data_IF_102929255176
#
_entry.id   IF_102929255176
#
_cell.length_a   1.000
_cell.length_b   1.000
_cell.length_c   1.000
_cell.angle_alpha   90.00
_cell.angle_beta   90.00
_cell.angle_gamma   90.00
#
_symmetry.space_group_name_H-M   'P 1'
#
loop_
_entity.id
_entity.type
_entity.pdbx_description
1 polymer ?
#
# COMPACT_ATOMS: atom_id res chain seq x y z
N UNK A 1 -40.21 44.14 3.64
CA UNK A 1 -38.93 44.01 2.60
C UNK A 1 -37.92 42.26 2.78
N UNK A 2 -38.66 41.61 1.99
CA UNK A 2 -38.10 40.29 2.15
C UNK A 2 -35.85 40.08 2.13
N UNK A 3 -35.82 39.32 2.87
CA UNK A 3 -34.70 38.17 3.28
C UNK A 3 -34.36 37.94 1.36
N UNK A 4 -32.87 37.49 1.70
CA UNK A 4 -32.08 36.76 0.73
C UNK A 4 -30.57 36.27 1.94
N UNK A 5 -30.34 35.62 3.30
CA UNK A 5 -29.58 34.45 3.13
C UNK A 5 -28.38 34.06 2.46
N UNK A 6 -27.27 34.21 3.35
CA UNK A 6 -26.03 33.06 3.54
C UNK A 6 -25.07 32.85 2.50
N UNK A 7 -23.98 32.96 2.05
CA UNK A 7 -22.81 32.13 1.44
C UNK A 7 -22.65 31.19 2.24
N UNK A 8 -22.89 30.07 1.57
CA UNK A 8 -21.98 29.00 1.83
C UNK A 8 -20.55 28.64 1.50
N UNK A 9 -19.72 28.38 2.27
CA UNK A 9 -18.37 28.26 1.93
C UNK A 9 -18.21 26.44 2.09
N UNK A 10 -17.83 26.36 0.73
CA UNK A 10 -17.53 25.23 0.23
C UNK A 10 -16.54 24.03 0.90
N UNK A 11 -16.59 23.25 1.86
CA UNK A 11 -15.36 22.58 2.03
C UNK A 11 -14.61 22.13 1.40
N UNK A 12 -13.01 22.19 1.71
CA UNK A 12 -12.05 21.77 0.79
C UNK A 12 -12.36 20.37 1.40
N UNK A 13 -12.19 19.70 0.16
CA UNK A 13 -12.56 18.05 0.28
C UNK A 13 -10.90 17.79 0.69
N UNK A 14 -10.83 17.28 1.94
CA UNK A 14 -9.55 16.65 2.48
C UNK A 14 -8.99 15.26 1.67
N UNK A 15 -8.05 15.85 0.67
CA UNK A 15 -7.51 14.23 -0.29
C UNK A 15 -6.87 13.48 0.98
N UNK A 16 -7.49 12.36 1.21
CA UNK A 16 -7.54 11.20 1.71
C UNK A 16 -6.13 11.07 0.96
N UNK A 17 -5.35 10.66 1.53
CA UNK A 17 -3.85 10.12 1.21
C UNK A 17 -3.82 8.62 1.27
N UNK A 18 -4.05 7.97 0.20
CA UNK A 18 -3.64 6.36 0.33
C UNK A 18 -3.06 5.86 1.06
N UNK A 19 -1.75 6.77 1.37
CA UNK A 19 -0.91 6.01 2.38
C UNK A 19 -1.39 6.18 4.08
N UNK A 20 -2.81 6.70 4.40
CA UNK A 20 -3.43 6.29 5.64
C UNK A 20 -4.14 4.80 6.03
N UNK A 21 -3.73 4.06 4.89
CA UNK A 21 -4.87 2.73 4.91
C UNK A 21 -3.49 1.80 5.59
N UNK A 22 -2.57 1.62 5.20
CA UNK A 22 -1.66 0.63 5.75
C UNK A 22 -0.67 1.33 6.93
N UNK A 23 -0.56 2.23 7.17
CA UNK A 23 -0.03 3.01 8.22
C UNK A 23 -1.28 2.50 9.79
N UNK A 24 -2.29 2.93 9.25
CA UNK A 24 -3.53 2.17 9.92
C UNK A 24 -3.55 0.48 10.33
N UNK A 25 -3.46 -0.27 9.54
CA UNK A 25 -3.39 -1.35 9.45
C UNK A 25 -1.90 -2.14 9.93
N UNK A 26 -0.85 -1.99 10.05
CA UNK A 26 0.28 -1.81 10.84
C UNK A 26 0.36 -1.51 12.18
N UNK A 27 -0.24 -0.54 12.29
CA UNK A 27 -0.64 0.15 13.37
C UNK A 27 -1.65 -0.35 13.92
N UNK A 28 -2.41 -0.92 13.69
CA UNK A 28 -3.31 -1.96 14.47
C UNK A 28 -3.24 -3.76 15.07
N UNK A 29 -2.53 -4.01 13.76
CA UNK A 29 -1.64 -5.27 14.36
C UNK A 29 -0.26 -4.97 15.74
N UNK A 30 0.79 -4.34 15.58
CA UNK A 30 1.40 -3.71 16.79
C UNK A 30 0.24 -3.36 17.59
N UNK A 31 -0.52 -2.79 18.04
CA UNK A 31 -1.59 -2.59 19.35
C UNK A 31 -1.72 -4.00 19.76
N UNK A 32 -2.36 -5.06 18.83
CA UNK A 32 -2.64 -6.20 18.90
C UNK A 32 -1.46 -7.10 19.85
N UNK A 33 -0.36 -6.88 19.63
CA UNK A 33 1.03 -7.21 20.31
C UNK A 33 0.79 -7.36 21.68
N UNK A 34 1.43 -8.14 22.61
CA UNK A 34 1.29 -8.15 24.04
C UNK A 34 2.82 -6.83 23.87
N UNK A 35 2.23 -6.36 25.66
CA UNK A 35 3.47 -5.27 25.76
C UNK A 35 5.07 -6.01 25.95
N UNK A 36 5.29 -7.02 26.45
CA UNK A 36 6.13 -8.37 26.38
C UNK A 36 6.98 -8.27 25.21
N UNK A 37 5.99 -8.30 23.95
CA UNK A 37 6.59 -8.48 22.68
C UNK A 37 7.20 -7.49 22.19
N UNK A 38 6.39 -6.26 22.54
CA UNK A 38 6.95 -4.85 22.29
C UNK A 38 8.11 -4.35 22.55
N UNK A 39 8.28 -4.47 24.42
CA UNK A 39 9.57 -4.37 24.41
C UNK A 39 10.35 -5.44 24.30
N UNK A 40 10.34 -6.54 23.36
CA UNK A 40 11.31 -7.27 22.85
C UNK A 40 11.81 -6.89 21.34
N UNK A 41 11.04 -6.02 20.97
CA UNK A 41 11.21 -5.50 19.14
C UNK A 41 11.44 -4.04 19.74
N UNK A 42 11.80 -3.56 20.48
CA UNK A 42 12.67 -2.21 20.98
C UNK A 42 13.93 -2.48 21.70
N UNK A 43 14.21 -4.00 21.73
CA UNK A 43 15.90 -3.76 21.48
C UNK A 43 16.56 -4.15 20.73
N UNK A 44 16.05 -3.87 19.24
CA UNK A 44 16.33 -3.99 17.57
C UNK A 44 16.62 -2.10 17.60
N UNK A 45 17.57 -1.40 17.47
CA UNK A 45 17.65 -0.51 16.46
C UNK A 45 17.40 0.06 15.47
N UNK A 46 16.69 -1.06 14.53
CA UNK A 46 16.17 -0.69 13.28
C UNK A 46 14.65 -0.69 13.93
N UNK A 47 14.25 -1.77 14.58
CA UNK A 47 12.96 -1.68 14.52
C UNK A 47 12.05 -0.30 15.73
N UNK A 48 13.14 0.46 16.02
CA UNK A 48 12.89 1.63 17.10
C UNK A 48 12.55 2.53 16.09
N UNK A 49 13.55 2.38 15.05
CA UNK A 49 13.56 3.78 13.98
C UNK A 49 12.45 2.85 12.50
N UNK A 50 12.20 2.09 12.33
CA UNK A 50 10.80 2.00 11.80
C UNK A 50 9.38 2.41 12.65
N UNK A 51 9.48 1.70 13.76
CA UNK A 51 8.27 1.95 14.48
C UNK A 51 7.88 3.63 14.51
N UNK A 52 9.65 4.38 14.54
CA UNK A 52 9.25 6.20 15.09
C UNK A 52 8.72 6.63 13.52
N UNK A 53 9.05 5.71 12.08
CA UNK A 53 8.76 6.45 10.96
C UNK A 53 7.13 6.47 10.96
N UNK A 54 6.82 5.39 11.60
CA UNK A 54 5.25 5.03 11.40
C UNK A 54 4.45 6.04 12.27
N UNK A 55 4.91 6.95 13.47
CA UNK A 55 3.98 7.97 14.18
C UNK A 55 3.95 9.33 13.71
N UNK A 56 2.47 9.46 13.75
CA UNK A 56 2.34 11.17 13.73
C UNK A 56 3.60 11.93 13.79
N UNK A 57 3.14 13.39 12.99
CA UNK A 57 4.21 14.12 13.38
C UNK A 57 4.34 14.54 14.71
N UNK A 58 3.49 14.70 15.05
CA UNK A 58 3.14 15.61 16.71
C UNK A 58 3.86 14.22 17.34
N UNK A 59 3.87 13.07 17.29
CA UNK A 59 3.76 12.10 18.12
C UNK A 59 5.60 11.65 17.98
N UNK A 60 6.12 12.30 16.55
CA UNK A 60 7.43 12.16 16.67
C UNK A 60 8.75 13.12 16.98
N UNK A 61 7.83 14.30 17.26
CA UNK A 61 8.07 15.50 17.97
C UNK A 61 8.48 15.10 19.41
N UNK A 62 7.00 14.91 19.81
CA UNK A 62 7.13 14.23 21.08
C UNK A 62 8.26 13.58 21.78
N UNK A 63 8.62 12.25 21.19
CA UNK A 63 9.64 11.50 20.88
C UNK A 63 10.71 11.71 20.86
N UNK A 64 11.41 12.90 20.13
CA UNK A 64 12.91 13.66 19.63
C UNK A 64 12.60 14.46 20.88
N UNK A 65 11.97 15.27 21.47
CA UNK A 65 12.08 16.29 22.84
C UNK A 65 12.77 14.93 24.17
N UNK A 66 11.54 13.82 24.00
CA UNK A 66 11.99 13.50 25.38
C UNK A 66 13.39 12.06 25.20
N UNK A 67 13.94 12.19 24.08
CA UNK A 67 14.79 11.53 23.65
C UNK A 67 16.12 11.24 24.45
N UNK A 68 16.30 12.41 24.81
CA UNK A 68 17.82 12.83 25.69
C UNK A 68 17.94 13.44 26.80
N UNK A 69 16.16 13.80 27.39
CA UNK A 69 15.84 14.03 28.53
C UNK A 69 15.91 12.72 29.42
N UNK A 70 16.44 12.71 30.52
CA UNK A 70 16.73 11.70 31.64
C UNK A 70 15.90 11.82 32.64
N UNK A 71 15.08 13.11 33.04
CA UNK A 71 13.44 13.15 33.85
C UNK A 71 12.69 12.56 33.03
N UNK A 72 11.47 12.78 34.17
CA UNK A 72 9.78 12.22 33.66
C UNK A 72 9.66 14.35 33.06
N UNK A 73 8.83 14.38 32.28
CA UNK A 73 7.94 15.01 31.56
C UNK A 73 6.45 15.07 31.84
N UNK A 74 6.28 16.47 33.00
CA UNK A 74 4.87 16.84 33.00
C UNK A 74 3.54 16.53 32.00
N UNK A 75 2.51 16.04 32.20
CA UNK A 75 1.77 16.12 31.18
C UNK A 75 1.18 17.87 30.99
N UNK A 76 0.93 18.17 32.04
CA UNK A 76 0.17 19.40 32.40
C UNK A 76 1.35 20.63 31.14
N UNK A 77 2.79 20.37 30.99
CA UNK A 77 3.74 20.77 30.25
C UNK A 77 3.40 20.56 29.26
N UNK A 78 3.42 19.65 28.36
CA UNK A 78 3.19 19.04 27.38
C UNK A 78 2.22 19.26 26.54
N UNK A 79 1.17 19.85 27.45
CA UNK A 79 -0.45 20.37 27.13
C UNK A 79 -0.36 22.03 26.49
N UNK A 80 0.82 22.57 27.62
CA UNK A 80 1.55 23.35 27.00
C UNK A 80 2.08 23.88 25.28
N UNK A 81 2.73 22.99 25.25
CA UNK A 81 3.26 22.69 23.93
C UNK A 81 2.05 23.11 22.91
N UNK A 82 1.16 22.50 22.94
CA UNK A 82 -0.20 22.44 22.19
C UNK A 82 -0.20 24.44 22.41
N UNK A 83 -0.91 24.77 21.00
CA UNK A 83 -1.20 25.72 21.03
C UNK A 83 -2.62 26.43 21.66
N UNK A 84 -3.23 26.91 23.34
CA UNK A 84 -4.04 26.71 23.50
C UNK A 84 -5.13 27.48 22.94
N UNK A 85 -5.07 28.42 22.26
CA UNK A 85 -6.22 29.03 21.09
C UNK A 85 -6.86 28.06 20.46
N UNK A 86 -5.82 27.06 19.92
CA UNK A 86 -6.32 25.73 18.95
C UNK A 86 -6.86 25.00 19.40
N UNK A 87 -8.14 24.11 19.36
CA UNK A 87 -8.93 22.64 20.15
C UNK A 87 -8.57 21.53 18.88
N UNK A 88 -8.09 22.14 17.69
CA UNK A 88 -7.89 20.88 17.19
C UNK A 88 -6.28 20.42 17.08
N UNK A 89 -5.36 21.52 17.66
CA UNK A 89 -3.96 21.07 18.23
C UNK A 89 -4.30 20.38 19.16
N UNK A 90 -4.85 20.58 20.08
CA UNK A 90 -5.22 19.78 21.08
C UNK A 90 -5.45 18.28 20.94
N UNK A 91 -6.93 18.24 20.53
CA UNK A 91 -7.10 17.35 19.87
C UNK A 91 -5.72 16.22 18.96
N UNK A 92 -5.35 16.69 17.96
CA UNK A 92 -4.21 16.18 17.47
C UNK A 92 -3.05 15.37 18.44
N UNK A 93 -2.59 16.28 19.29
CA UNK A 93 -1.56 15.86 20.26
C UNK A 93 -2.27 14.54 21.00
N UNK A 94 -3.71 15.08 22.01
CA UNK A 94 -4.18 13.77 22.54
C UNK A 94 -4.57 12.39 21.83
N UNK A 95 -4.34 12.32 20.01
CA UNK A 95 -4.29 11.32 19.50
C UNK A 95 -3.40 10.99 18.90
N UNK A 96 -2.30 11.72 19.29
CA UNK A 96 -0.79 11.58 18.96
C UNK A 96 -0.25 10.54 20.44
N UNK A 97 -1.14 11.08 21.70
CA UNK A 97 -0.19 10.78 22.94
C UNK A 97 -0.91 9.23 23.27
N UNK A 98 -2.21 9.22 22.77
CA UNK A 98 -2.87 8.16 22.75
C UNK A 98 -2.51 6.75 21.78
N UNK A 99 -1.73 7.10 20.56
CA UNK A 99 -1.21 5.97 19.72
C UNK A 99 0.19 5.89 20.60
N UNK A 100 1.13 6.81 21.01
CA UNK A 100 2.24 6.31 21.90
C UNK A 100 1.98 5.45 22.70
N UNK A 101 1.22 5.88 24.02
CA UNK A 101 0.66 5.02 25.38
C UNK A 101 0.12 3.42 24.35
N UNK A 102 -0.91 3.64 23.36
CA UNK A 102 -0.83 2.00 22.87
C UNK A 102 0.19 1.19 22.49
N UNK A 103 0.96 1.95 21.70
CA UNK A 103 2.52 1.38 21.79
C UNK A 103 3.45 1.14 22.61
N UNK A 104 3.13 1.14 24.11
CA UNK A 104 4.39 1.35 24.72
C UNK A 104 5.25 1.87 24.53
N UNK A 105 5.64 3.21 23.70
CA UNK A 105 6.70 3.83 23.58
C UNK A 105 6.25 5.46 24.95
N UNK A 106 5.36 5.56 25.31
CA UNK A 106 5.22 6.39 26.46
C UNK A 106 4.50 5.52 27.75
N UNK A 107 5.18 5.81 28.96
CA UNK A 107 3.97 5.07 30.12
C UNK A 107 4.14 6.80 30.68
N UNK A 108 2.35 6.44 31.25
CA UNK A 108 2.14 7.44 32.19
C UNK A 108 2.39 7.17 33.95
N UNK A 109 3.18 7.75 34.59
CA UNK A 109 3.70 7.72 35.99
C UNK A 109 2.84 8.47 36.74
N UNK A 110 2.09 8.02 38.03
CA UNK A 110 1.58 8.74 38.75
C UNK A 110 2.34 9.24 39.82
N UNK A 111 2.90 10.15 39.84
CA UNK A 111 3.75 10.57 41.42
C UNK A 111 2.88 10.56 42.16
N UNK A 112 3.00 9.86 42.86
CA UNK A 112 2.60 10.23 44.46
C UNK A 112 2.57 11.18 45.57
N UNK A 113 2.98 12.45 45.42
CA UNK A 113 3.24 13.66 46.36
C UNK A 113 2.39 12.95 47.45
N UNK A 114 2.79 13.53 48.90
CA UNK A 114 2.03 13.30 50.11
C UNK A 114 0.66 14.25 50.12
N UNK A 115 0.40 15.29 48.88
CA UNK A 115 -0.68 16.17 49.14
C UNK A 115 -1.80 15.19 47.87
N UNK A 116 -2.69 15.02 48.95
CA UNK A 116 -4.04 14.17 48.22
C UNK A 116 -4.82 15.08 47.37
N UNK A 117 -4.33 15.93 46.67
CA UNK A 117 -5.03 17.34 45.66
C UNK A 117 -4.51 17.81 44.58
N UNK A 118 -2.82 16.93 44.15
CA UNK A 118 -1.96 17.12 43.32
C UNK A 118 -1.30 15.99 42.72
N UNK A 119 -2.42 15.32 42.21
CA UNK A 119 -1.64 13.62 41.38
C UNK A 119 -1.53 14.34 40.00
N UNK A 120 0.17 14.64 39.85
CA UNK A 120 0.46 15.40 38.70
C UNK A 120 1.02 13.84 38.08
N UNK A 121 0.13 13.68 36.84
CA UNK A 121 0.85 12.73 35.97
C UNK A 121 1.87 13.36 35.09
N UNK A 122 2.95 12.67 35.09
CA UNK A 122 4.21 12.50 34.70
C UNK A 122 4.68 11.44 33.45
N UNK A 123 5.01 11.69 32.53
CA UNK A 123 5.30 10.89 31.28
C UNK A 123 7.25 10.86 31.02
N UNK A 124 6.66 9.52 30.98
CA UNK A 124 8.13 8.47 30.88
C UNK A 124 8.29 7.90 29.56
N UNK A 125 9.68 8.11 28.90
CA UNK A 125 9.85 7.48 27.81
C UNK A 125 9.79 6.02 27.77
N UNK A 126 9.74 4.83 26.88
CA UNK A 126 10.20 3.52 27.32
C UNK A 126 11.51 3.44 26.99
N UNK A 127 12.34 2.74 28.61
CA UNK A 127 14.18 2.64 28.57
C UNK A 127 14.47 2.21 27.17
N UNK A 128 14.51 1.04 27.00
CA UNK A 128 14.63 0.07 25.85
C UNK A 128 14.39 0.62 24.41
N UNK A 129 13.56 1.38 24.57
CA UNK A 129 12.89 2.27 23.23
C UNK A 129 14.12 3.45 23.24
N UNK A 130 14.40 4.25 24.42
CA UNK A 130 14.97 5.45 24.64
C UNK A 130 16.75 5.08 23.78
N UNK A 131 16.93 4.06 24.75
CA UNK A 131 18.30 3.68 24.52
C UNK A 131 18.56 3.40 23.53
N UNK A 132 17.88 2.37 22.49
CA UNK A 132 18.13 2.06 21.23
C UNK A 132 17.84 3.00 20.14
N UNK A 133 16.58 3.33 20.09
CA UNK A 133 16.75 4.77 19.60
C UNK A 133 17.77 5.78 19.24
N UNK A 134 18.17 5.95 20.82
CA UNK A 134 19.73 6.83 20.59
C UNK A 134 20.93 6.16 19.49
N UNK A 135 20.51 5.18 19.86
CA UNK A 135 21.55 3.91 19.40
C UNK A 135 21.33 4.05 18.07
N UNK A 136 20.43 4.27 17.38
CA UNK A 136 19.81 4.40 16.21
C UNK A 136 20.34 5.65 15.59
N UNK A 137 20.17 6.52 16.48
CA UNK A 137 21.11 7.70 15.92
C UNK A 137 22.24 8.54 15.67
N UNK A 138 23.05 7.66 16.69
CA UNK A 138 24.19 8.21 16.91
C UNK A 138 25.02 7.05 16.06
N UNK A 139 24.45 6.30 15.68
CA UNK A 139 25.39 5.27 14.70
C UNK A 139 26.11 4.32 16.20
N UNK A 140 25.77 4.50 17.31
CA UNK A 140 26.57 3.65 18.01
C UNK A 140 26.42 2.29 18.62
N UNK A 141 27.06 1.22 18.85
CA UNK A 141 27.08 -0.22 19.41
C UNK A 141 27.13 -1.38 18.64
N UNK A 142 27.29 -2.51 18.34
CA UNK A 142 27.94 -3.49 17.81
C UNK A 142 26.47 -4.32 17.33
N UNK A 143 25.80 -3.48 17.02
CA UNK A 143 24.50 -4.35 17.25
C UNK A 143 24.28 -4.94 15.61
N UNK A 144 24.59 -4.83 14.70
CA UNK A 144 24.51 -4.96 13.24
C UNK A 144 23.00 -4.81 12.32
N UNK A 145 22.53 -3.98 13.01
CA UNK A 145 20.86 -3.95 12.79
C UNK A 145 20.39 -2.90 11.60
N UNK A 146 21.17 -2.62 10.86
CA UNK A 146 21.39 -1.81 9.78
C UNK A 146 21.98 -2.54 8.70
N UNK A 147 22.34 -4.01 9.24
CA UNK A 147 23.10 -5.04 7.95
C UNK A 147 24.71 -4.40 8.09
N UNK A 148 24.99 -5.64 7.39
CA UNK A 148 26.31 -5.59 7.15
C UNK A 148 26.63 -5.31 5.77
N UNK A 149 27.09 -4.21 5.43
CA UNK A 149 27.55 -3.91 3.71
C UNK A 149 29.06 -4.67 3.35
N UNK A 150 28.65 -5.08 2.33
CA UNK A 150 29.89 -5.66 1.58
C UNK A 150 30.47 -4.46 1.13
N UNK A 151 32.02 -5.07 0.95
CA UNK A 151 32.87 -4.05 0.15
C UNK A 151 32.70 -4.49 -1.67
N UNK A 152 31.39 -4.60 -2.12
CA UNK A 152 31.35 -4.79 -3.61
C UNK A 152 32.47 -4.28 -4.24
N UNK A 153 33.04 -4.51 -5.16
CA UNK A 153 33.85 -4.60 -6.24
C UNK A 153 33.17 -3.57 -6.71
N UNK A 154 33.41 -2.32 -7.81
CA UNK A 154 32.87 -1.82 -8.61
C UNK A 154 32.33 -2.34 -9.99
N UNK A 155 32.96 -4.00 -10.23
CA UNK A 155 32.44 -4.50 -11.80
C UNK A 155 30.99 -5.21 -11.09
N UNK A 156 31.07 -5.71 -10.08
CA UNK A 156 29.74 -6.96 -9.68
C UNK A 156 28.61 -6.04 -9.08
N UNK A 157 29.08 -4.90 -8.99
CA UNK A 157 27.15 -3.98 -8.73
C UNK A 157 26.36 -4.24 -9.54
N UNK A 158 24.75 -4.77 -8.84
CA UNK A 158 23.42 -4.96 -9.57
C UNK A 158 22.98 -4.00 -9.87
N UNK A 159 23.26 -3.09 -11.06
CA UNK A 159 22.42 -1.64 -11.34
C UNK A 159 21.24 -1.45 -10.75
N UNK A 160 20.78 -0.66 -10.15
CA UNK A 160 19.57 -0.54 -9.51
C UNK A 160 18.06 -0.70 -10.66
N UNK A 161 18.30 -0.12 -12.06
CA UNK A 161 17.71 -0.35 -12.88
C UNK A 161 17.20 -2.28 -12.76
N UNK A 162 17.97 -3.07 -12.77
CA UNK A 162 17.83 -4.28 -12.16
C UNK A 162 17.23 -4.95 -11.39
N UNK A 163 17.35 -4.26 -10.55
CA UNK A 163 16.59 -4.39 -9.19
C UNK A 163 15.23 -4.21 -9.16
N UNK A 164 15.01 -3.08 -9.66
CA UNK A 164 13.75 -2.53 -10.06
C UNK A 164 12.94 -3.39 -10.91
N UNK A 165 13.52 -3.83 -12.21
CA UNK A 165 13.08 -4.63 -13.10
C UNK A 165 13.11 -6.36 -12.28
N UNK A 166 13.71 -6.52 -11.58
CA UNK A 166 12.92 -7.96 -10.70
C UNK A 166 12.17 -7.83 -9.89
N UNK A 167 12.72 -6.70 -9.04
CA UNK A 167 11.37 -6.43 -8.19
C UNK A 167 9.87 -6.30 -8.54
N UNK A 168 9.91 -5.59 -9.30
CA UNK A 168 8.44 -5.58 -10.46
C UNK A 168 7.63 -6.98 -11.38
N UNK A 169 8.70 -7.64 -12.09
CA UNK A 169 8.33 -8.81 -12.48
C UNK A 169 8.01 -9.95 -11.59
N UNK A 170 8.39 -10.09 -10.08
CA UNK A 170 8.16 -11.13 -9.54
C UNK A 170 6.96 -10.70 -8.99
N UNK A 171 6.47 -9.05 -8.52
CA UNK A 171 5.46 -8.81 -8.23
C UNK A 171 4.27 -9.17 -9.20
N UNK A 172 4.19 -8.70 -10.25
CA UNK A 172 3.44 -8.60 -11.60
C UNK A 172 2.82 -10.05 -11.56
N UNK A 173 4.09 -10.94 -11.82
CA UNK A 173 3.96 -12.54 -11.71
C UNK A 173 2.83 -12.75 -10.60
N UNK A 174 2.90 -12.56 -10.07
CA UNK A 174 1.85 -12.81 -8.22
C UNK A 174 0.56 -12.29 -9.04
N UNK A 175 0.49 -10.78 -8.76
CA UNK A 175 -0.69 -10.25 -9.48
C UNK A 175 -1.57 -11.02 -10.54
N UNK A 176 -0.37 -10.84 -12.06
CA UNK A 176 -0.82 -11.88 -13.06
C UNK A 176 -1.84 -13.34 -12.67
N UNK A 177 -0.86 -13.85 -11.81
CA UNK A 177 -1.84 -15.37 -11.19
C UNK A 177 -3.06 -15.07 -10.57
N UNK A 178 -3.39 -14.29 -9.79
CA UNK A 178 -4.41 -13.56 -8.91
C UNK A 178 -5.59 -13.77 -10.31
N UNK A 179 -5.51 -12.86 -11.39
CA UNK A 179 -6.26 -12.75 -12.34
C UNK A 179 -6.52 -13.92 -13.45
N UNK A 180 -5.85 -15.08 -13.36
CA UNK A 180 -5.86 -15.89 -14.11
C UNK A 180 -5.42 -16.22 -15.58
N UNK A 181 -4.39 -15.33 -15.50
CA UNK A 181 -3.70 -15.04 -17.20
C UNK A 181 -2.98 -16.37 -17.13
N UNK A 182 -2.70 -16.64 -18.04
CA UNK A 182 -1.89 -18.00 -18.22
C UNK A 182 -0.27 -17.43 -18.92
N UNK A 183 0.73 -16.89 -17.65
CA UNK A 183 1.65 -17.40 -17.94
C UNK A 183 2.53 -18.13 -17.55
N UNK A 184 3.94 -18.70 -18.57
CA UNK A 184 5.02 -19.68 -18.16
C UNK A 184 5.38 -19.51 -16.73
N UNK A 185 5.30 -18.96 -15.76
CA UNK A 185 6.11 -18.63 -14.45
C UNK A 185 5.23 -18.30 -13.58
N UNK A 186 5.04 -19.99 -13.00
CA UNK A 186 4.05 -19.88 -11.59
C UNK A 186 4.64 -19.08 -10.09
N UNK A 187 4.08 -18.41 -8.94
CA UNK A 187 4.49 -18.19 -7.81
C UNK A 187 5.08 -19.33 -7.20
N UNK A 188 5.50 -18.89 -6.29
CA UNK A 188 6.34 -20.06 -5.41
C UNK A 188 4.80 -20.83 -4.77
N UNK A 189 5.04 -22.12 -3.91
CA UNK A 189 3.80 -22.53 -3.33
C UNK A 189 3.67 -21.91 -1.86
N UNK A 190 4.84 -21.31 -1.49
CA UNK A 190 4.22 -20.88 0.17
C UNK A 190 3.42 -19.39 -0.47
N UNK A 191 3.37 -18.86 -1.44
CA UNK A 191 2.70 -17.43 -1.87
C UNK A 191 1.26 -17.74 -2.05
N UNK A 192 1.24 -19.40 -2.77
CA UNK A 192 -0.37 -20.00 -3.20
C UNK A 192 -0.89 -19.92 -1.94
N UNK A 193 0.34 -20.75 -0.68
CA UNK A 193 -0.71 -21.28 0.60
C UNK A 193 -1.27 -19.70 1.24
N UNK A 194 -0.80 -19.05 0.89
CA UNK A 194 -0.61 -17.78 1.40
C UNK A 194 -1.69 -17.07 1.23
N UNK A 195 -1.91 -16.85 -0.02
CA UNK A 195 -3.30 -15.99 -0.86
C UNK A 195 -4.65 -17.08 -0.80
N UNK A 196 -4.12 -18.56 -0.80
CA UNK A 196 -5.72 -19.04 -0.10
C UNK A 196 -5.75 -19.28 1.88
N UNK A 197 -4.78 -18.89 2.48
CA UNK A 197 -5.24 -18.65 4.08
C UNK A 197 -6.24 -17.39 4.08
N UNK A 198 -5.40 -16.33 2.92
CA UNK A 198 -5.34 -15.06 3.42
C UNK A 198 -6.65 -14.53 2.56
N UNK A 199 -7.74 -15.50 2.17
CA UNK A 199 -9.17 -15.75 1.43
C UNK A 199 -8.74 -14.46 0.32
N UNK A 200 -7.96 -14.38 -0.76
CA UNK A 200 -7.95 -13.41 -1.81
C UNK A 200 -7.80 -14.31 -2.80
N UNK A 201 -7.37 -15.81 -2.39
CA UNK A 201 -7.82 -16.48 -3.63
C UNK A 201 -8.97 -17.54 -2.92
N UNK A 202 -9.85 -18.19 -3.06
CA UNK A 202 -10.40 -19.53 -3.50
C UNK A 202 -10.45 -20.61 -4.14
N UNK A 203 -9.92 -21.88 -3.24
CA UNK A 203 -9.97 -22.80 -4.41
C UNK A 203 -11.28 -23.63 -4.34
N UNK A 204 -11.64 -24.37 -5.34
CA UNK A 204 -12.94 -25.25 -5.10
C UNK A 204 -12.60 -26.73 -4.97
N UNK A 205 -11.34 -26.73 -4.94
CA UNK A 205 -11.09 -27.83 -4.47
C UNK A 205 -9.76 -27.74 -3.24
N UNK A 206 -9.58 -27.75 -2.07
CA UNK A 206 -9.07 -28.02 -1.07
C UNK A 206 -7.25 -28.60 -1.11
N UNK A 207 -7.15 -29.57 -2.44
CA UNK A 207 -6.04 -30.27 -2.62
C UNK A 207 -5.71 -29.94 -3.82
N UNK A 208 -6.09 -29.22 -4.40
CA UNK A 208 -5.58 -28.67 -5.68
C UNK A 208 -5.19 -26.89 -5.58
N UNK A 209 -3.92 -26.51 -5.19
CA UNK A 209 -3.37 -24.94 -5.32
C UNK A 209 -3.69 -24.83 -6.66
N UNK A 210 -3.82 -25.22 -7.48
CA UNK A 210 -3.80 -25.26 -8.96
C UNK A 210 -5.42 -24.92 -9.84
N UNK A 211 -5.70 -24.49 -8.82
CA UNK A 211 -7.51 -23.91 -9.53
C UNK A 211 -8.25 -23.09 -8.42
N UNK A 212 -7.16 -21.90 -8.01
CA UNK A 212 -7.30 -20.85 -7.24
C UNK A 212 -8.03 -19.88 -8.07
N UNK A 213 -9.20 -19.49 -7.79
CA UNK A 213 -10.17 -18.54 -8.39
C UNK A 213 -10.20 -16.91 -7.30
N UNK A 214 -10.17 -15.88 -8.19
CA UNK A 214 -9.91 -14.21 -7.10
C UNK A 214 -11.40 -14.57 -6.37
N UNK A 215 -10.99 -13.83 -5.18
CA UNK A 215 -12.36 -13.56 -4.43
C UNK A 215 -13.03 -12.04 -4.33
N UNK A 216 -14.10 -11.93 -4.22
CA UNK A 216 -14.49 -10.41 -3.91
C UNK A 216 -13.69 -9.69 -3.26
N UNK A 217 -12.62 -10.17 -2.47
CA UNK A 217 -11.52 -9.65 -1.22
C UNK A 217 -9.94 -9.32 -2.24
N UNK A 218 -9.86 -10.56 -3.03
CA UNK A 218 -8.59 -10.63 -3.98
C UNK A 218 -8.78 -9.49 -5.10
N UNK A 219 -10.16 -8.85 -5.17
CA UNK A 219 -10.49 -8.47 -6.48
C UNK A 219 -10.10 -6.93 -5.82
N UNK A 220 -10.32 -6.18 -4.45
CA UNK A 220 -10.33 -5.20 -3.48
C UNK A 220 -8.61 -4.77 -3.76
N UNK A 221 -8.12 -5.85 -3.47
CA UNK A 221 -6.42 -5.88 -3.25
C UNK A 221 -5.99 -5.68 -4.46
N UNK A 222 -6.08 -5.92 -5.35
CA UNK A 222 -6.03 -5.49 -6.45
C UNK A 222 -6.00 -4.07 -7.17
N UNK A 223 -7.05 -3.57 -6.65
CA UNK A 223 -6.96 -2.08 -6.75
C UNK A 223 -6.45 -1.13 -5.90
N UNK A 224 -5.77 -1.70 -4.65
CA UNK A 224 -5.13 -0.62 -3.63
C UNK A 224 -3.68 -0.50 -4.46
N UNK A 225 -3.42 0.59 -3.50
CA UNK A 225 -1.86 1.06 -3.85
C UNK A 225 -0.87 -0.24 -3.90
N UNK A 226 0.30 -0.14 -4.40
CA UNK A 226 1.11 -1.46 -4.19
C UNK A 226 1.83 -1.55 -2.45
N UNK A 227 2.23 0.15 -1.87
CA UNK A 227 2.41 -0.49 -0.66
C UNK A 227 1.15 -0.77 0.52
N UNK A 228 0.18 -0.46 0.59
CA UNK A 228 -0.96 -1.53 0.92
C UNK A 228 -1.53 -3.11 1.16
N UNK A 229 -1.30 -3.40 -0.74
CA UNK A 229 -1.21 -4.58 -0.86
C UNK A 229 0.37 -5.43 -0.57
N UNK A 230 1.29 -4.64 -0.35
CA UNK A 230 2.72 -5.77 0.07
C UNK A 230 2.51 -5.66 1.60
N UNK A 231 1.87 -4.66 2.26
CA UNK A 231 1.66 -4.71 3.78
C UNK A 231 0.54 -6.22 4.06
N UNK A 232 -0.51 -5.54 3.42
CA UNK A 232 -1.53 -6.57 3.43
C UNK A 232 -1.04 -8.21 3.60
N UNK A 233 0.39 -8.63 2.36
CA UNK A 233 0.24 -9.95 2.04
C UNK A 233 1.05 -10.41 3.49
N UNK A 234 1.92 -9.29 3.98
CA UNK A 234 3.22 -9.38 5.09
C UNK A 234 2.54 -9.00 6.17
N UNK A 235 1.45 -8.71 6.58
CA UNK A 235 0.58 -9.03 7.75
C UNK A 235 -0.13 -10.24 7.56
N UNK A 236 0.06 -10.71 6.79
CA UNK A 236 -0.75 -12.54 6.70
C UNK A 236 0.15 -13.29 6.72
N UNK A 237 1.80 -13.16 6.02
CA UNK A 237 2.65 -14.09 5.99
C UNK A 237 3.12 -14.02 7.67
N UNK A 238 3.14 -12.86 8.48
CA UNK A 238 3.14 -12.66 10.02
C UNK A 238 2.53 -13.76 10.78
N UNK A 239 1.09 -13.67 10.28
CA UNK A 239 -0.08 -14.67 11.27
C UNK A 239 0.20 -16.14 10.85
N UNK A 240 0.09 -15.97 9.33
CA UNK A 240 0.95 -17.71 9.11
C UNK A 240 2.23 -18.04 10.00
N UNK A 241 3.31 -17.04 9.97
CA UNK A 241 4.64 -17.71 10.30
C UNK A 241 4.64 -17.92 12.27
N UNK A 242 3.28 -17.53 12.52
CA UNK A 242 2.80 -17.55 14.03
C UNK A 242 2.83 -18.68 14.31
N UNK A 243 1.88 -19.13 13.48
CA UNK A 243 0.82 -20.25 13.20
C UNK A 243 2.02 -21.74 13.39
N UNK A 244 3.42 -21.13 12.06
CA UNK A 244 4.46 -21.81 12.30
C UNK A 244 5.22 -22.06 13.48
N UNK A 245 5.35 -21.46 14.48
CA UNK A 245 5.86 -21.38 15.47
C UNK A 245 7.24 -20.39 15.48
N UNK A 246 7.57 -19.76 14.52
CA UNK A 246 8.83 -18.62 14.17
C UNK A 246 8.25 -17.70 15.27
N UNK A 247 9.46 -17.22 15.80
CA UNK A 247 9.24 -15.97 16.62
C UNK A 247 8.89 -14.48 16.01
N UNK A 248 7.85 -14.21 16.08
CA UNK A 248 6.79 -12.63 15.44
C UNK A 248 8.04 -11.71 15.55
N UNK A 249 8.68 -11.87 16.74
CA UNK A 249 9.53 -10.14 16.87
C UNK A 249 10.94 -10.75 15.96
N UNK A 250 11.13 -11.85 15.53
CA UNK A 250 12.32 -11.65 14.52
C UNK A 250 12.12 -11.82 13.47
N UNK A 251 11.07 -12.44 13.25
CA UNK A 251 10.74 -11.72 11.40
C UNK A 251 10.36 -10.23 11.82
N UNK A 252 9.43 -9.58 12.25
CA UNK A 252 9.42 -8.22 12.31
C UNK A 252 10.81 -7.38 12.41
N UNK A 253 11.75 -7.39 13.27
CA UNK A 253 12.73 -6.90 12.90
C UNK A 253 13.54 -7.28 11.68
N UNK A 254 13.51 -8.15 10.76
CA UNK A 254 13.99 -8.77 9.65
C UNK A 254 13.33 -7.75 8.97
N UNK A 255 12.00 -7.51 9.00
CA UNK A 255 11.43 -6.54 7.98
C UNK A 255 11.73 -4.89 7.58
N UNK A 256 11.83 -4.85 9.50
CA UNK A 256 12.06 -3.17 9.63
C UNK A 256 13.83 -3.08 9.63
N UNK A 257 14.49 -4.14 9.78
CA UNK A 257 16.08 -3.60 9.06
C UNK A 257 15.71 -3.59 7.96
N UNK A 258 15.22 -4.68 6.62
CA UNK A 258 15.36 -4.69 5.55
C UNK A 258 14.75 -3.20 5.19
N UNK A 259 13.69 -2.73 5.22
CA UNK A 259 13.07 -1.30 5.29
C UNK A 259 13.99 -0.20 5.54
N UNK A 260 14.97 -0.27 6.36
CA UNK A 260 15.83 0.91 6.52
C UNK A 260 17.20 0.73 5.82
N UNK A 261 17.59 -0.20 4.91
CA UNK A 261 18.65 -0.74 4.23
C UNK A 261 18.93 0.35 3.42
N UNK A 262 20.08 0.52 2.38
CA UNK A 262 20.14 1.46 1.27
C UNK A 262 19.84 0.68 -0.18
N UNK A 263 19.08 1.55 -0.99
CA UNK A 263 19.33 0.52 -2.31
C UNK A 263 20.50 0.61 -3.35
N UNK A 264 20.93 -0.47 -3.72
CA UNK A 264 22.06 -0.82 -4.44
C UNK A 264 23.02 -0.97 -3.99
N UNK A 265 22.98 -1.25 -2.71
CA UNK A 265 24.27 -1.71 -1.41
C UNK A 265 23.92 -3.25 -1.32
N UNK A 266 25.49 -4.21 -1.41
CA UNK A 266 25.20 -5.21 -1.45
C UNK A 266 25.27 -5.59 0.35
N UNK A 267 24.78 -6.51 1.09
CA UNK A 267 24.91 -6.72 2.20
C UNK A 267 24.85 -8.54 2.58
N UNK A 268 25.80 -8.27 3.75
CA UNK A 268 25.91 -9.93 3.87
C UNK A 268 25.04 -9.90 5.09
N UNK A 269 24.21 -11.48 4.86
CA UNK A 269 23.80 -12.18 6.01
C UNK A 269 24.65 -13.28 6.66
N UNK A 270 25.88 -13.45 6.79
CA UNK A 270 26.28 -14.25 6.91
C UNK A 270 25.95 -14.71 8.90
N UNK A 271 25.43 -13.67 9.43
CA UNK A 271 26.14 -13.67 10.78
C UNK A 271 24.32 -14.12 11.51
N UNK A 272 23.09 -14.38 10.62
CA UNK A 272 21.91 -14.53 10.40
C UNK A 272 21.24 -15.73 11.49
N UNK A 273 20.31 -15.75 11.81
CA UNK A 273 19.58 -16.77 12.89
C UNK A 273 19.33 -17.19 11.86
N UNK A 274 18.94 -18.82 11.46
CA UNK A 274 18.13 -19.89 10.98
C UNK A 274 16.60 -19.48 10.87
N UNK A 275 15.97 -18.53 11.32
CA UNK A 275 14.77 -17.89 11.32
C UNK A 275 14.99 -16.92 10.15
N UNK A 276 15.32 -15.75 10.26
CA UNK A 276 16.25 -14.29 9.65
C UNK A 276 16.19 -15.41 8.54
N UNK A 277 17.38 -16.06 8.32
CA UNK A 277 17.40 -17.04 7.00
C UNK A 277 16.53 -16.99 6.15
N UNK A 278 15.51 -18.13 6.93
CA UNK A 278 14.50 -18.42 6.52
C UNK A 278 13.45 -17.48 6.14
N UNK A 279 13.15 -16.49 6.25
CA UNK A 279 12.29 -14.95 6.49
C UNK A 279 12.76 -14.19 4.88
N UNK A 280 14.60 -14.22 4.79
CA UNK A 280 15.19 -13.97 3.55
C UNK A 280 14.64 -14.47 2.05
N UNK A 281 14.62 -15.78 2.69
CA UNK A 281 14.49 -17.17 1.36
C UNK A 281 13.13 -16.97 1.10
N UNK A 282 12.07 -16.44 1.73
CA UNK A 282 10.52 -16.39 1.65
C UNK A 282 10.17 -14.87 1.28
N UNK A 283 10.90 -13.80 1.51
CA UNK A 283 11.38 -12.17 0.71
C UNK A 283 11.62 -12.53 -0.75
N UNK A 284 12.67 -13.29 -0.96
CA UNK A 284 13.18 -13.57 -2.57
C UNK A 284 11.76 -13.53 -2.92
N UNK A 285 10.71 -14.71 -2.84
CA UNK A 285 9.61 -14.78 -3.63
C UNK A 285 8.83 -13.81 -3.99
N UNK A 286 8.35 -12.75 -2.74
CA UNK A 286 7.77 -11.33 -2.68
C UNK A 286 8.29 -10.27 -4.10
N UNK A 287 9.33 -10.85 -4.12
CA UNK A 287 10.57 -9.62 -5.27
C UNK A 287 11.09 -8.50 -4.31
N UNK A 288 11.00 -8.79 -2.45
CA UNK A 288 11.32 -7.90 -1.62
C UNK A 288 13.01 -7.68 -1.65
N UNK A 289 13.49 -8.69 -1.92
CA UNK A 289 15.05 -9.37 -2.06
C UNK A 289 15.80 -10.01 -3.16
N UNK A 290 16.87 -9.63 -3.80
CA UNK A 290 17.76 -10.65 -4.30
C UNK A 290 18.98 -11.11 -3.92
N UNK A 291 18.84 -12.27 -4.09
CA UNK A 291 20.27 -12.76 -3.80
C UNK A 291 21.29 -13.27 -4.54
N UNK A 292 22.38 -12.86 -4.60
CA UNK A 292 23.32 -13.27 -5.64
C UNK A 292 24.18 -14.39 -5.28
N UNK A 293 24.51 -14.40 -3.70
CA UNK A 293 25.53 -15.23 -3.67
C UNK A 293 25.03 -16.14 -1.96
N UNK A 294 25.78 -17.29 -2.06
CA UNK A 294 25.17 -17.70 -0.69
C UNK A 294 24.84 -17.02 0.88
N UNK A 295 25.82 -15.77 0.55
CA UNK A 295 26.07 -14.91 2.07
C UNK A 295 25.71 -13.39 1.72
N UNK A 296 25.34 -13.05 0.51
CA UNK A 296 24.90 -11.65 -0.02
C UNK A 296 23.48 -11.68 -0.95
N UNK A 297 23.05 -10.22 -0.54
CA UNK A 297 21.73 -10.07 -1.09
C UNK A 297 21.71 -8.58 -1.49
N UNK A 298 20.59 -7.53 -2.04
CA UNK A 298 20.22 -7.01 -2.00
C UNK A 298 18.73 -6.48 -2.13
N UNK A 299 18.91 -5.21 -1.11
CA UNK A 299 17.13 -5.23 -1.06
C UNK A 299 16.53 -4.13 -2.25
N UNK A 300 15.37 -4.81 -2.88
CA UNK A 300 14.87 -3.82 -4.03
C UNK A 300 13.92 -2.89 -2.99
N UNK A 301 13.64 -2.10 -4.37
CA UNK A 301 12.69 -0.50 -3.68
C UNK A 301 12.22 -0.93 -2.65
N UNK A 302 11.09 -2.31 -3.58
CA UNK A 302 9.72 -2.99 -2.75
C UNK A 302 10.08 -2.88 -1.41
N UNK A 303 11.22 -3.29 -0.75
CA UNK A 303 11.48 -3.16 0.48
C UNK A 303 11.96 -1.97 0.94
N UNK A 304 12.52 -1.23 0.21
CA UNK A 304 13.15 -0.24 0.98
C UNK A 304 12.13 1.18 1.33
N UNK A 305 10.78 0.80 0.31
CA UNK A 305 9.88 1.90 0.21
C UNK A 305 8.69 1.23 1.69
N UNK A 306 8.92 -0.08 2.03
CA UNK A 306 8.45 -0.34 3.19
C UNK A 306 7.61 -0.15 4.26
N UNK A 307 8.87 0.70 4.69
CA UNK A 307 9.00 1.70 6.25
C UNK A 307 8.85 3.49 5.65
N UNK A 308 8.72 3.38 4.34
CA UNK A 308 9.04 5.17 4.04
C UNK A 308 7.88 5.73 3.52
N UNK A 309 7.23 7.01 3.75
CA UNK A 309 6.31 7.47 3.66
C UNK A 309 6.36 8.06 1.74
N UNK A 310 7.06 7.93 1.53
CA UNK A 310 7.66 8.22 0.18
C UNK A 310 7.03 6.69 -0.76
N UNK A 311 6.44 7.27 -2.01
CA UNK A 311 5.61 6.27 -2.66
C UNK A 311 6.24 5.25 -3.36
N UNK A 312 6.05 3.91 -3.37
CA UNK A 312 6.75 3.13 -3.87
C UNK A 312 7.14 3.05 -5.45
N UNK A 313 8.11 2.30 -5.96
CA UNK A 313 8.30 2.89 -7.35
C UNK A 313 7.02 2.01 -8.23
N UNK A 314 6.30 1.06 -8.15
CA UNK A 314 5.04 0.66 -8.78
C UNK A 314 4.34 1.88 -9.10
N UNK A 315 4.23 2.43 -7.81
CA UNK A 315 3.27 3.44 -7.73
C UNK A 315 3.89 4.75 -8.20
N UNK A 316 5.27 4.96 -8.15
CA UNK A 316 5.90 6.46 -9.08
C UNK A 316 5.81 5.98 -10.56
N UNK A 317 6.05 5.15 -10.54
CA UNK A 317 5.92 4.85 -12.98
C UNK A 317 4.17 4.85 -12.64
N UNK A 318 3.32 4.27 -12.25
CA UNK A 318 1.78 4.22 -12.32
C UNK A 318 1.93 5.58 -12.29
N UNK A 319 2.26 6.51 -11.39
CA UNK A 319 2.08 8.04 -10.96
C UNK A 319 2.05 9.17 -12.08
N UNK A 320 3.68 8.64 -13.16
CA UNK A 320 4.42 8.84 -13.64
C UNK A 320 2.86 8.59 -15.14
N UNK A 321 2.37 7.54 -15.36
CA UNK A 321 1.72 7.20 -16.07
C UNK A 321 0.56 7.75 -16.26
N UNK A 322 -0.54 8.36 -15.03
CA UNK A 322 -1.48 8.75 -14.47
C UNK A 322 -1.64 9.97 -14.24
N UNK A 323 -0.82 10.88 -14.41
CA UNK A 323 -0.47 11.97 -14.27
C UNK A 323 -0.63 12.96 -15.52
N UNK A 324 -1.81 13.31 -15.83
CA UNK A 324 -2.29 14.40 -16.72
C UNK A 324 -1.95 15.34 -16.69
N UNK A 325 -1.24 16.53 -16.62
CA UNK A 325 -0.71 17.88 -16.30
C UNK A 325 -1.82 19.25 -16.84
N UNK A 326 -1.93 19.45 -15.88
CA UNK A 326 -2.84 20.70 -16.36
C UNK A 326 -2.12 22.32 -16.35
N UNK A 327 -2.03 22.31 -17.28
CA UNK A 327 -1.22 24.35 -17.87
C UNK A 327 -2.19 25.03 -17.98
N UNK A 328 -2.13 25.88 -16.88
CA UNK A 328 -2.95 27.39 -17.01
C UNK A 328 -2.04 28.80 -16.76
N UNK A 329 -2.33 29.11 -17.94
CA UNK A 329 -1.73 30.17 -18.76
C UNK A 329 -2.28 31.27 -17.97
N UNK A 330 -1.47 33.12 -17.92
CA UNK A 330 -1.98 34.26 -17.36
C UNK A 330 -3.14 34.67 -18.26
N UNK A 331 -3.55 34.28 -19.06
CA UNK A 331 -4.97 34.38 -20.19
C UNK A 331 -6.43 33.61 -19.58
N UNK A 332 -6.42 32.96 -18.49
CA UNK A 332 -7.50 31.68 -17.71
C UNK A 332 -7.56 31.04 -18.51
N UNK A 333 -6.97 30.06 -19.88
CA UNK A 333 -7.00 29.36 -20.49
C UNK A 333 -6.42 28.21 -19.81
N UNK A 334 -7.05 26.69 -19.56
CA UNK A 334 -6.26 25.60 -18.88
C UNK A 334 -6.19 24.65 -19.64
N UNK A 335 -5.08 24.02 -19.82
CA UNK A 335 -4.78 23.16 -20.84
C UNK A 335 -4.83 21.84 -20.22
N UNK A 336 -5.80 21.13 -20.23
CA UNK A 336 -5.20 19.64 -19.76
C UNK A 336 -4.87 18.56 -20.23
N UNK A 337 -3.90 18.06 -20.28
CA UNK A 337 -2.94 17.19 -21.31
C UNK A 337 -3.07 15.67 -20.46
N UNK A 338 -4.76 15.45 -20.68
CA UNK A 338 -4.59 14.08 -20.08
C UNK A 338 -4.30 12.88 -21.11
N UNK A 339 -3.78 11.89 -21.05
CA UNK A 339 -2.70 10.98 -21.85
C UNK A 339 -3.83 9.37 -22.69
N UNK A 340 -4.71 9.95 -22.04
CA UNK A 340 -5.82 8.86 -22.53
C UNK A 340 -6.10 8.95 -24.24
N UNK A 341 -5.79 9.30 -25.28
CA UNK A 341 -6.33 9.55 -26.25
C UNK A 341 -6.63 8.32 -26.86
N UNK A 342 -7.57 7.97 -27.57
CA UNK A 342 -8.14 6.67 -27.77
C UNK A 342 -8.20 7.27 -29.62
N UNK A 343 -7.10 6.73 -30.56
CA UNK A 343 -6.72 7.22 -32.01
C UNK A 343 -6.17 5.69 -32.61
N UNK A 344 -6.37 5.57 -33.94
CA UNK A 344 -6.14 4.45 -34.84
C UNK A 344 -7.10 3.25 -35.03
N UNK A 345 -8.00 3.47 -35.12
CA UNK A 345 -9.53 3.15 -35.24
C UNK A 345 -9.31 2.40 -37.04
N UNK A 346 -9.18 1.16 -37.30
CA UNK A 346 -9.29 0.68 -38.68
C UNK A 346 -10.12 0.48 -39.21
N UNK A 347 -11.39 0.86 -38.87
CA UNK A 347 -12.92 1.11 -39.49
C UNK A 347 -13.94 2.63 -38.78
N UNK A 348 -14.22 3.07 -39.26
CA UNK A 348 -15.45 3.99 -39.04
C UNK A 348 -16.11 3.28 -37.78
N UNK A 349 -17.09 1.96 -38.38
CA UNK A 349 -17.53 1.25 -37.45
C UNK A 349 -16.90 0.78 -36.39
N UNK A 350 -15.53 0.50 -36.38
CA UNK A 350 -15.03 0.32 -34.54
C UNK A 350 -15.27 1.39 -34.05
N UNK A 351 -14.83 2.80 -34.49
CA UNK A 351 -15.27 4.04 -33.80
C UNK A 351 -16.45 4.22 -33.29
N UNK A 352 -17.72 3.92 -33.94
CA UNK A 352 -18.71 4.30 -33.77
C UNK A 352 -19.48 3.32 -32.54
N UNK A 353 -19.06 2.37 -32.61
CA UNK A 353 -19.01 1.02 -31.85
C UNK A 353 -18.54 0.96 -30.13
N UNK A 354 -17.39 1.20 -30.66
CA UNK A 354 -16.40 1.72 -29.28
C UNK A 354 -16.58 3.00 -28.52
N UNK A 355 -17.16 3.92 -29.47
CA UNK A 355 -17.93 5.86 -28.86
C UNK A 355 -19.04 5.28 -28.52
N UNK A 356 -19.56 4.37 -29.07
CA UNK A 356 -21.14 4.30 -28.36
C UNK A 356 -21.76 3.63 -27.37
N UNK A 357 -20.33 2.70 -27.03
CA UNK A 357 -20.68 1.73 -26.24
C UNK A 357 -20.10 2.24 -24.57
N UNK A 358 -18.92 3.23 -24.94
CA UNK A 358 -18.15 4.25 -24.10
C UNK A 358 -19.37 5.45 -23.56
N UNK A 359 -20.41 6.21 -24.40
CA UNK A 359 -21.02 6.63 -24.14
C UNK A 359 -22.20 6.40 -23.02
N UNK A 360 -22.49 4.82 -23.38
CA UNK A 360 -23.32 4.09 -22.84
C UNK A 360 -22.70 4.27 -21.03
N UNK A 361 -21.42 4.11 -20.78
CA UNK A 361 -20.57 3.88 -19.36
C UNK A 361 -20.21 4.99 -19.14
N UNK A 362 -20.64 6.43 -19.88
CA UNK A 362 -20.84 7.94 -19.20
C UNK A 362 -19.63 8.61 -19.09
N UNK A 363 -18.15 7.66 -19.71
CA UNK A 363 -17.12 8.00 -19.42
C UNK A 363 -16.26 8.64 -20.41
N UNK A 364 -16.78 8.84 -21.56
CA UNK A 364 -16.65 10.43 -22.60
C UNK A 364 -16.59 10.93 -22.23
N UNK A 365 -15.26 11.61 -22.20
CA UNK A 365 -14.80 13.51 -22.07
C UNK A 365 -14.94 14.19 -23.31
N UNK A 366 -14.54 13.84 -24.35
CA UNK A 366 -14.18 14.90 -25.51
C UNK A 366 -14.16 13.47 -26.66
N UNK A 367 -14.97 14.17 -27.73
CA UNK A 367 -14.87 13.12 -29.24
C UNK A 367 -14.83 14.10 -30.13
N UNK A 368 -14.21 13.73 -31.40
CA UNK A 368 -13.92 14.05 -32.55
C UNK A 368 -14.01 13.03 -33.90
N UNK A 369 -15.60 13.42 -34.10
CA UNK A 369 -15.79 12.36 -34.95
C UNK A 369 -14.89 12.64 -36.38
N UNK A 370 -14.35 13.28 -36.92
CA UNK A 370 -13.52 13.56 -37.89
C UNK A 370 -12.18 13.39 -38.07
N UNK A 371 -12.05 13.56 -36.78
CA UNK A 371 -10.62 12.53 -36.52
C UNK A 371 -10.44 11.17 -35.81
N UNK A 372 -11.73 10.38 -35.86
CA UNK A 372 -12.04 9.50 -35.03
C UNK A 372 -11.02 9.18 -33.67
N UNK A 373 -11.34 10.66 -33.22
CA UNK A 373 -10.42 10.21 -31.61
C UNK A 373 -11.58 10.66 -30.59
N UNK A 374 -11.31 9.52 -29.75
CA UNK A 374 -11.64 10.68 -28.12
C UNK A 374 -11.13 10.21 -27.21
N UNK A 375 -10.99 11.32 -25.67
CA UNK A 375 -10.52 10.98 -24.56
C UNK A 375 -11.74 10.24 -23.66
N UNK A 376 -11.23 9.43 -22.39
CA UNK A 376 -12.13 8.93 -21.67
C UNK A 376 -11.43 9.10 -20.18
N UNK A 377 -12.55 9.09 -19.26
CA UNK A 377 -12.10 8.99 -18.05
C UNK A 377 -11.13 7.97 -17.29
N UNK A 378 -10.08 8.08 -16.37
CA UNK A 378 -8.79 7.18 -16.51
C UNK A 378 -9.73 5.82 -15.21
N UNK A 379 -10.69 6.01 -14.62
CA UNK A 379 -10.83 5.20 -13.31
C UNK A 379 -11.85 4.44 -14.21
N UNK A 380 -12.05 3.61 -15.57
CA UNK A 380 -12.56 2.70 -16.64
C UNK A 380 -11.96 2.09 -17.26
N UNK A 381 -11.03 2.76 -17.66
CA UNK A 381 -9.50 2.53 -18.74
C UNK A 381 -9.59 0.65 -18.33
N UNK A 382 -9.19 0.15 -17.16
CA UNK A 382 -8.78 -1.01 -17.04
C UNK A 382 -10.15 -1.87 -17.12
N UNK A 383 -11.37 -1.77 -17.31
CA UNK A 383 -12.59 -2.51 -17.79
C UNK A 383 -12.70 -2.80 -19.34
N UNK A 384 -12.19 -1.59 -20.09
CA UNK A 384 -12.05 -1.60 -21.58
C UNK A 384 -11.37 -2.37 -21.98
N UNK A 385 -9.53 -2.23 -21.51
CA UNK A 385 -8.26 -2.61 -22.14
C UNK A 385 -8.52 -4.42 -21.82
N UNK A 386 -9.35 -5.03 -20.75
CA UNK A 386 -9.36 -6.09 -20.46
C UNK A 386 -10.34 -6.34 -21.37
N UNK A 387 -11.32 -5.99 -21.99
CA UNK A 387 -12.57 -6.46 -23.12
C UNK A 387 -11.95 -6.13 -24.53
N UNK A 388 -11.36 -5.45 -24.65
CA UNK A 388 -10.40 -5.54 -26.13
C UNK A 388 -9.73 -6.84 -26.33
N UNK A 389 -8.68 -6.81 -25.05
CA UNK A 389 -7.89 -8.20 -25.36
C UNK A 389 -8.99 -9.77 -25.08
N UNK A 390 -10.07 -9.81 -24.65
CA UNK A 390 -11.54 -10.81 -25.12
C UNK A 390 -11.39 -10.50 -26.47
N UNK A 391 -12.39 -9.51 -26.83
CA UNK A 391 -12.63 -9.56 -28.40
C UNK A 391 -11.66 -9.60 -29.08
N UNK A 392 -10.62 -9.47 -29.23
CA UNK A 392 -9.47 -9.54 -29.86
C UNK A 392 -9.12 -11.17 -30.27
N UNK A 393 -9.07 -12.15 -28.87
CA UNK A 393 -9.03 -13.19 -28.20
C UNK A 393 -10.20 -14.35 -29.79
N UNK A 394 -11.30 -14.22 -28.97
CA UNK A 394 -12.74 -14.23 -30.24
C UNK A 394 -12.56 -14.36 -31.53
N UNK A 395 -12.23 -13.10 -32.08
CA UNK A 395 -11.80 -12.84 -33.37
C UNK A 395 -10.99 -14.05 -33.97
N UNK A 396 -10.07 -14.39 -33.32
CA UNK A 396 -9.19 -15.29 -33.88
C UNK A 396 -9.44 -16.46 -33.72
N UNK A 397 -10.58 -17.19 -33.32
CA UNK A 397 -11.25 -18.54 -32.82
C UNK A 397 -12.14 -18.63 -34.07
N UNK A 398 -12.71 -17.85 -34.75
CA UNK A 398 -13.42 -17.90 -35.30
C UNK A 398 -14.98 -18.11 -35.03
N UNK A 399 -15.42 -17.90 -33.98
CA UNK A 399 -16.73 -17.62 -33.31
C UNK A 399 -17.47 -16.20 -34.47
N UNK A 400 -18.00 -16.79 -34.64
CA UNK A 400 -19.75 -15.88 -35.66
C UNK A 400 -20.71 -15.77 -34.63
N UNK A 401 -20.74 -14.44 -34.15
CA UNK A 401 -22.37 -14.25 -32.75
C UNK A 401 -22.57 -13.47 -33.83
N UNK A 402 -24.45 -13.72 -34.22
CA UNK A 402 -24.84 -13.54 -35.35
C UNK A 402 -26.07 -11.49 -34.83
N UNK A 403 -25.65 -10.66 -36.15
CA UNK A 403 -26.41 -9.84 -35.87
C UNK A 403 -28.05 -9.91 -36.41
N UNK A 404 -28.62 -9.44 -35.15
CA UNK A 404 -30.59 -9.38 -35.69
C UNK A 404 -30.78 -7.86 -34.45
N UNK A 405 -31.79 -6.93 -34.44
CA UNK A 405 -32.12 -6.44 -36.05
C UNK A 405 -33.22 -5.34 -35.50
N UNK A 406 -33.48 -4.19 -36.38
CA UNK A 406 -34.16 -3.02 -35.66
C UNK A 406 -35.75 -3.46 -35.35
N UNK A 407 -35.87 -2.79 -33.97
CA UNK A 407 -37.72 -1.63 -34.07
C UNK A 407 -38.67 -2.59 -34.09
N UNK A 408 -39.32 -2.92 -32.80
CA UNK A 408 -40.64 -2.69 -32.83
C UNK A 408 -41.46 -1.85 -31.99
N UNK A 409 -42.50 -1.21 -31.40
CA UNK A 409 -43.15 -0.43 -29.99
C UNK A 409 -43.92 -2.23 -29.28
N UNK A 410 -43.89 -1.50 -28.40
CA UNK A 410 -45.15 -2.12 -26.74
C UNK A 410 -44.57 -3.60 -26.55
N UNK A 411 -44.22 -3.90 -25.18
CA UNK A 411 -45.13 -4.68 -23.94
C UNK A 411 -44.16 -5.05 -23.09
N UNK A 412 -44.93 -4.92 -21.97
CA UNK A 412 -44.34 -5.05 -20.34
C UNK A 412 -43.87 -6.27 -20.57
N UNK A 413 -42.52 -6.18 -19.25
CA UNK A 413 -41.90 -7.31 -18.18
C UNK A 413 -41.47 -8.75 -18.68
N UNK A 414 -40.13 -8.78 -18.79
CA UNK A 414 -40.02 -10.05 -18.37
C UNK A 414 -38.06 -10.39 -19.13
N UNK A 415 -37.13 -9.61 -18.22
CA UNK A 415 -35.45 -10.20 -18.66
C UNK A 415 -35.08 -10.69 -17.27
N UNK A 416 -34.87 -10.99 -16.34
CA UNK A 416 -34.29 -11.49 -15.16
C UNK A 416 -33.48 -12.91 -15.00
N UNK A 417 -33.16 -13.07 -16.47
CA UNK A 417 -32.62 -14.26 -16.71
C UNK A 417 -31.64 -14.39 -18.37
N UNK A 418 -30.43 -13.81 -18.20
CA UNK A 418 -29.42 -14.21 -19.33
C UNK A 418 -28.48 -13.11 -19.27
N UNK A 419 -27.86 -12.84 -18.11
CA UNK A 419 -26.48 -11.97 -17.47
C UNK A 419 -25.76 -12.76 -17.40
N UNK A 420 -24.44 -12.79 -17.75
CA UNK A 420 -22.55 -13.67 -17.14
C UNK A 420 -22.61 -12.91 -15.74
N UNK A 421 -22.17 -13.92 -14.89
CA UNK A 421 -21.49 -13.19 -13.52
C UNK A 421 -21.16 -11.95 -13.59
N UNK A 422 -19.94 -11.22 -14.47
CA UNK A 422 -19.89 -10.37 -14.60
C UNK A 422 -20.15 -9.06 -15.20
N UNK A 423 -21.23 -9.29 -16.22
CA UNK A 423 -22.29 -8.30 -16.39
C UNK A 423 -23.32 -7.70 -15.24
N UNK A 424 -23.26 -9.01 -14.27
CA UNK A 424 -24.50 -8.86 -13.30
C UNK A 424 -23.53 -7.60 -12.32
N UNK A 425 -22.47 -8.20 -12.20
CA UNK A 425 -21.25 -7.91 -11.15
C UNK A 425 -21.40 -6.00 -11.85
N UNK A 426 -21.32 -5.63 -12.90
CA UNK A 426 -20.63 -4.09 -13.08
C UNK A 426 -22.28 -3.80 -13.59
N UNK A 427 -23.56 -4.28 -14.15
CA UNK A 427 -24.61 -3.92 -13.31
C UNK A 427 -25.12 -3.06 -11.75
N UNK A 428 -24.38 -3.99 -11.25
CA UNK A 428 -25.12 -3.65 -9.74
C UNK A 428 -24.40 -2.42 -9.11
N UNK A 429 -23.12 -2.46 -9.69
CA UNK A 429 -21.91 -1.10 -9.37
C UNK A 429 -22.35 -0.07 -9.90
N UNK A 430 -23.39 0.06 -10.90
CA UNK A 430 -23.43 1.47 -11.59
C UNK A 430 -24.42 1.85 -11.05
N UNK A 431 -25.80 1.08 -10.58
CA UNK A 431 -27.08 1.87 -9.95
C UNK A 431 -26.56 2.09 -8.64
N UNK A 432 -25.47 2.10 -7.93
CA UNK A 432 -25.03 2.50 -6.30
C UNK A 432 -24.45 3.69 -6.45
N UNK A 433 -23.76 4.51 -7.37
CA UNK A 433 -23.43 5.72 -7.37
C UNK A 433 -24.59 6.96 -8.17
#
# INVERSE_FOLDING_TARGET
>A
MASLRSTTTVPANSSKSSTGDFTSALYAFLNALPKLTLARLYNTPASCLAIFRLLPLIGRHLVLNMIWSEDPIRKSEVELWADINRPECKTQLDDSLTKLFRLNIIEESFTSSSDRHNTQATLILNRSFQQNFRRALTGGGNHCSFGVPCNTSPKSVVPIDELDRYGTEKWETILHYMVGSRLPTKPSHNILTLLGQSGLMTSTDPRSLHSLKITSKGFGFLLEDVNTQLWDILLQYLKMTESHGLDIVDVLACLFMLGSLELGQEYSFSNWTSTQTQVLQDLVDYGLVLVTAPDRFYPTRLATTLTSTAPPLVSAERLQEEHGFLVLETNYRIYAYTRYLYQDFRTAAEYDSTLQYSKKLGIVLWEHAGLRKFFMSVMVMRLMMLMVLERVCCVKKGVHVPVAFRGTTRARARAGDELGPLERAAWEFGNCM
#
